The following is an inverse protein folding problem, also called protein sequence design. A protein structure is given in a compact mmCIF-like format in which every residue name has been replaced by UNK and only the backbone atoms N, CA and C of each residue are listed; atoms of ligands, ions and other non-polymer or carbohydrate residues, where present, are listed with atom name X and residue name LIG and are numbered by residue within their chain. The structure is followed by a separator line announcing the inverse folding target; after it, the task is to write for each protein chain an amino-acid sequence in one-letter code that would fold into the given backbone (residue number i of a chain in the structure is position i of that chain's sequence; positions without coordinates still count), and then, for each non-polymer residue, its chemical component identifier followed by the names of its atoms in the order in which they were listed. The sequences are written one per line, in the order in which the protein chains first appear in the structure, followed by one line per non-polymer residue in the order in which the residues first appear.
data_IF_725380499620
#
_entry.id   IF_725380499620
#
_cell.length_a   1.000
_cell.length_b   1.000
_cell.length_c   1.000
_cell.angle_alpha   90.00
_cell.angle_beta   90.00
_cell.angle_gamma   90.00
#
_symmetry.space_group_name_H-M   'P 1'
#
loop_
_entity.id
_entity.type
_entity.pdbx_description
1 polymer ?
#
# COMPACT_ATOMS: atom_id res chain seq x y z
N UNK A 1 -10.58 8.79 17.56
CA UNK A 1 -9.64 8.13 17.63
C UNK A 1 -9.88 7.16 18.64
N UNK A 2 -10.12 5.65 18.71
CA UNK A 2 -9.88 5.16 19.51
C UNK A 2 -8.53 4.59 20.16
N UNK A 3 -8.12 5.44 21.02
CA UNK A 3 -6.81 5.45 21.66
C UNK A 3 -6.72 3.95 22.58
N UNK A 4 -7.28 3.55 23.00
CA UNK A 4 -7.40 1.76 23.76
C UNK A 4 -6.92 0.52 22.77
N UNK A 5 -8.27 0.92 21.10
CA UNK A 5 -7.94 -0.21 20.64
C UNK A 5 -6.12 0.38 19.93
N UNK A 6 -5.58 1.19 19.80
CA UNK A 6 -4.50 1.74 19.29
C UNK A 6 -3.49 1.12 20.43
N UNK A 7 -3.59 1.25 21.47
CA UNK A 7 -2.43 0.42 22.66
C UNK A 7 -2.51 -1.27 22.61
N UNK A 8 -4.12 -1.70 22.35
CA UNK A 8 -4.16 -2.84 22.65
C UNK A 8 -3.60 -3.65 20.78
N UNK A 9 -3.52 -2.91 19.68
CA UNK A 9 -2.93 -3.46 18.35
C UNK A 9 -1.21 -3.02 18.69
N UNK A 10 -0.75 -2.49 19.47
CA UNK A 10 0.79 -2.16 19.44
C UNK A 10 1.23 -3.42 20.24
N UNK A 11 0.80 -3.49 21.20
CA UNK A 11 1.39 -4.76 22.03
C UNK A 11 1.13 -6.31 21.15
N UNK A 12 0.12 -6.11 20.20
CA UNK A 12 0.71 -8.00 19.35
C UNK A 12 2.51 -7.58 18.31
N UNK A 13 2.38 -8.44 18.15
CA UNK A 13 3.47 -8.90 17.19
C UNK A 13 3.35 -8.39 15.87
N UNK A 14 4.76 -8.75 15.10
CA UNK A 14 4.74 -7.75 14.04
C UNK A 14 3.37 -8.67 13.41
N UNK A 15 3.57 -9.81 13.33
CA UNK A 15 3.01 -10.78 12.38
C UNK A 15 0.91 -10.32 12.80
N UNK A 16 0.94 -10.80 13.72
CA UNK A 16 -0.71 -10.16 14.48
C UNK A 16 -0.82 -8.70 14.00
N UNK A 17 0.21 -7.88 14.08
CA UNK A 17 -0.43 -6.41 13.56
C UNK A 17 -0.81 -6.34 12.25
N UNK A 18 0.07 -7.30 10.96
CA UNK A 18 -0.08 -6.97 9.74
C UNK A 18 -1.61 -7.57 9.39
N UNK A 19 -2.09 -9.22 9.82
CA UNK A 19 -3.24 -9.77 9.57
C UNK A 19 -4.26 -8.58 10.45
N UNK A 20 -4.17 -8.55 11.34
CA UNK A 20 -5.26 -7.01 12.06
C UNK A 20 -5.28 -6.12 10.97
N UNK A 21 -4.65 -5.35 10.51
CA UNK A 21 -4.53 -4.11 9.90
C UNK A 21 -5.24 -4.85 7.99
N UNK A 22 -4.64 -6.04 7.96
CA UNK A 22 -5.31 -6.39 6.29
C UNK A 22 -7.05 -7.18 7.07
N UNK A 23 -7.34 -7.62 7.50
CA UNK A 23 -8.71 -7.78 8.33
C UNK A 23 -9.69 -7.00 8.61
N UNK A 24 -9.45 -5.66 8.89
CA UNK A 24 -9.95 -4.21 8.99
C UNK A 24 -9.81 -3.60 7.80
N UNK A 25 -8.93 -3.73 6.74
CA UNK A 25 -8.94 -3.01 5.24
C UNK A 25 -10.33 -3.87 4.26
N UNK A 26 -10.20 -5.32 4.52
CA UNK A 26 -11.25 -6.03 4.04
C UNK A 26 -12.67 -6.11 4.29
N UNK A 27 -12.63 -5.84 5.44
CA UNK A 27 -14.28 -5.19 6.43
C UNK A 27 -14.28 -4.17 5.61
N UNK A 28 -13.38 -3.04 5.17
CA UNK A 28 -13.93 -1.62 4.87
C UNK A 28 -14.24 -1.72 3.16
N UNK A 29 -13.47 -2.53 2.37
CA UNK A 29 -13.37 -2.83 1.18
C UNK A 29 -15.18 -3.52 1.22
N UNK A 30 -15.16 -4.88 1.76
CA UNK A 30 -16.70 -5.49 1.96
C UNK A 30 -17.85 -4.68 1.62
N UNK A 31 -17.79 -3.55 2.72
CA UNK A 31 -18.78 -2.99 2.97
C UNK A 31 -19.24 -1.65 2.13
N UNK A 32 -18.17 -1.64 1.02
CA UNK A 32 -18.52 -0.58 -0.39
C UNK A 32 -17.92 0.47 0.36
N UNK A 33 -17.15 0.80 1.05
CA UNK A 33 -16.72 1.80 1.67
C UNK A 33 -15.37 2.00 1.64
N UNK A 34 -14.83 1.44 0.23
CA UNK A 34 -13.13 1.62 -0.22
C UNK A 34 -13.05 3.51 -0.58
N UNK A 35 -12.16 4.48 -0.58
CA UNK A 35 -12.74 5.76 -1.19
C UNK A 35 -13.07 5.55 -2.51
N UNK A 36 -13.54 6.30 -3.26
CA UNK A 36 -13.43 6.38 -5.05
C UNK A 36 -12.30 6.80 -5.21
N UNK A 37 -12.01 6.34 -6.54
CA UNK A 37 -10.50 7.18 -7.18
C UNK A 37 -11.33 8.50 -7.37
N UNK A 38 -10.71 9.75 -7.60
CA UNK A 38 -10.94 11.07 -8.26
C UNK A 38 -11.08 10.49 -9.88
N UNK A 39 -11.49 11.43 -10.32
CA UNK A 39 -10.95 11.55 -11.83
C UNK A 39 -9.27 11.69 -12.43
N UNK A 40 -8.60 12.57 -11.96
CA UNK A 40 -7.56 12.68 -11.90
C UNK A 40 -6.10 11.67 -11.25
N UNK A 41 -6.97 10.71 -10.77
CA UNK A 41 -6.10 9.28 -9.95
C UNK A 41 -6.59 8.57 -10.76
N UNK A 42 -7.96 8.55 -11.65
CA UNK A 42 -8.02 7.44 -12.87
C UNK A 42 -7.03 7.83 -13.92
N UNK A 43 -7.61 8.76 -14.01
CA UNK A 43 -6.83 9.12 -15.77
C UNK A 43 -5.14 9.25 -15.04
N UNK A 44 -3.99 9.37 -14.24
CA UNK A 44 -2.88 8.89 -14.25
C UNK A 44 -2.61 7.18 -14.33
N UNK A 45 -3.64 6.62 -13.28
CA UNK A 45 -3.37 5.35 -13.52
C UNK A 45 -3.53 4.54 -15.09
N UNK A 46 -4.39 5.07 -15.76
CA UNK A 46 -4.85 4.77 -16.96
C UNK A 46 -3.66 5.18 -17.67
N UNK A 47 -2.92 6.32 -17.61
CA UNK A 47 -1.93 6.70 -18.45
C UNK A 47 -0.83 6.28 -17.85
N UNK A 48 -0.66 5.56 -16.94
CA UNK A 48 0.29 4.76 -16.44
C UNK A 48 0.87 3.31 -16.98
N UNK A 49 -0.82 2.93 -17.35
CA UNK A 49 -1.09 1.09 -17.62
C UNK A 49 -0.88 1.64 -19.11
N UNK A 50 -1.12 2.42 -19.69
CA UNK A 50 -0.85 2.61 -20.94
C UNK A 50 0.73 2.56 -21.83
N UNK A 51 1.52 3.34 -20.88
CA UNK A 51 2.55 3.60 -20.97
C UNK A 51 3.43 2.12 -20.62
N UNK A 52 3.15 1.58 -19.55
CA UNK A 52 3.99 0.22 -19.30
C UNK A 52 3.42 -0.95 -20.37
N UNK A 53 2.48 -0.81 -21.09
CA UNK A 53 2.01 -1.81 -21.97
C UNK A 53 2.47 -1.23 -22.85
N UNK A 54 3.04 -0.51 -23.34
CA UNK A 54 3.91 0.20 -24.50
C UNK A 54 5.41 -0.44 -24.46
N UNK A 55 5.74 0.48 -22.95
CA UNK A 55 7.13 0.05 -22.69
C UNK A 55 7.69 -0.76 -21.32
N UNK A 56 6.92 -2.25 -21.61
CA UNK A 56 7.34 -3.30 -20.38
C UNK A 56 8.27 -3.27 -20.00
N UNK A 57 9.20 -2.69 -20.35
CA UNK A 57 10.72 -3.25 -19.89
C UNK A 57 11.24 -1.81 -19.17
N UNK A 58 10.14 -0.74 -19.11
CA UNK A 58 10.56 0.69 -18.61
C UNK A 58 10.06 0.48 -16.92
N UNK A 59 10.95 -0.57 -16.28
CA UNK A 59 10.57 -0.85 -14.91
C UNK A 59 12.32 -0.88 -14.04
N UNK A 60 11.83 -0.49 -13.24
CA UNK A 60 13.32 -0.64 -11.97
C UNK A 60 13.07 -2.19 -11.31
N UNK A 61 13.84 -2.65 -11.40
CA UNK A 61 13.74 -4.28 -10.93
C UNK A 61 14.04 -4.02 -9.44
N UNK A 62 12.83 -4.81 -8.68
CA UNK A 62 12.68 -4.90 -7.39
C UNK A 62 14.24 -4.96 -6.39
N UNK A 63 15.41 -5.71 -6.97
CA UNK A 63 16.08 -5.31 -5.80
C UNK A 63 16.70 -4.71 -6.05
N UNK A 64 16.66 -3.60 -6.68
CA UNK A 64 17.41 -2.21 -7.06
C UNK A 64 16.29 -1.40 -6.33
N UNK A 65 15.23 -1.06 -6.56
CA UNK A 65 13.95 -0.51 -5.39
C UNK A 65 14.38 -0.80 -3.88
N UNK A 66 14.61 -2.08 -3.79
CA UNK A 66 14.66 -2.50 -2.31
C UNK A 66 16.22 -1.77 -1.71
N UNK A 67 17.20 -2.33 -2.79
CA UNK A 67 18.70 -2.19 -2.19
C UNK A 67 18.74 -0.44 -1.99
N UNK A 68 18.22 0.36 -2.90
CA UNK A 68 18.04 2.03 -2.41
C UNK A 68 17.66 2.21 -0.78
N UNK A 69 15.75 1.63 -0.86
CA UNK A 69 15.22 2.04 0.44
C UNK A 69 16.12 1.36 1.36
N UNK A 70 16.68 0.35 1.51
CA UNK A 70 17.40 -0.06 2.51
C UNK A 70 18.89 0.91 3.38
N UNK A 71 19.41 1.74 1.50
CA UNK A 71 20.56 2.40 1.84
C UNK A 71 19.81 3.81 2.63
N UNK A 72 18.88 4.11 2.30
CA UNK A 72 18.57 5.00 3.30
C UNK A 72 18.03 5.52 4.26
N UNK A 73 17.63 3.99 5.28
CA UNK A 73 17.33 4.03 6.07
C UNK A 73 18.54 3.66 7.29
N UNK A 74 19.44 3.76 6.48
CA UNK A 74 20.91 3.20 7.30
C UNK A 74 21.52 4.55 7.65
N UNK A 75 21.14 5.66 6.76
CA UNK A 75 21.90 7.53 7.00
C UNK A 75 21.11 8.04 8.19
#
# INVERSE_FOLDING_TARGET
MNTQLLQQARVLNADEQIELVEAIWDGIVSRGAAPSLTEAQKSELDRRLADHLANPDDVVPWSEVKAAALAKIRQ
#
